data_IF_162371451971
#
_entry.id   IF_162371451971
#
_cell.length_a   1.000
_cell.length_b   1.000
_cell.length_c   1.000
_cell.angle_alpha   90.00
_cell.angle_beta   90.00
_cell.angle_gamma   90.00
#
_symmetry.space_group_name_H-M   'P 1'
#
loop_
_entity.id
_entity.type
_entity.pdbx_description
1 polymer ?
#
# COMPACT_ATOMS: atom_id res chain seq x y z
N UNK A 1 -11.89 30.21 6.41
CA UNK A 1 -10.53 29.61 5.82
C UNK A 1 -10.90 29.07 4.79
N UNK A 2 -10.29 29.32 4.49
CA UNK A 2 -9.81 28.36 2.34
C UNK A 2 -9.12 27.09 2.71
N UNK A 3 -9.26 26.11 3.17
CA UNK A 3 -8.47 25.58 3.07
C UNK A 3 -7.29 25.67 1.58
N UNK A 4 -6.06 25.56 1.98
CA UNK A 4 -4.71 25.81 1.08
C UNK A 4 -5.55 25.01 0.11
N UNK A 5 -5.83 24.86 -0.94
CA UNK A 5 -6.22 24.04 -2.44
C UNK A 5 -4.62 22.91 -2.85
N UNK A 6 -4.94 21.62 -2.56
CA UNK A 6 -3.91 20.86 -2.40
C UNK A 6 -3.52 21.10 -4.24
N UNK A 7 -2.22 20.57 -4.23
CA UNK A 7 -0.97 20.91 -5.77
C UNK A 7 -2.06 19.83 -6.40
N UNK A 8 -1.86 18.53 -5.92
CA UNK A 8 -1.89 17.20 -6.43
C UNK A 8 -3.60 16.72 -6.10
N UNK A 9 -5.13 16.55 -7.07
CA UNK A 9 -5.85 15.39 -7.10
C UNK A 9 -5.52 14.24 -7.44
N UNK A 10 -5.21 13.23 -6.63
CA UNK A 10 -4.39 11.81 -6.94
C UNK A 10 -5.71 10.63 -6.39
N UNK A 11 -5.99 10.10 -8.00
CA UNK A 11 -6.85 8.89 -7.25
C UNK A 11 -6.01 7.38 -7.03
N UNK A 12 -6.38 6.71 -6.14
CA UNK A 12 -6.00 5.53 -5.81
C UNK A 12 -6.89 4.32 -6.00
N UNK A 13 -6.78 3.56 -6.67
CA UNK A 13 -7.02 1.57 -6.92
C UNK A 13 -6.79 1.12 -5.77
N UNK A 14 -6.95 0.87 -4.88
CA UNK A 14 -6.70 -0.18 -3.68
C UNK A 14 -7.46 -1.31 -4.10
N UNK A 15 -6.45 -1.80 -5.16
CA UNK A 15 -7.53 -3.52 -4.86
C UNK A 15 -7.07 -4.94 -4.95
N UNK A 16 -7.76 -5.69 -5.24
CA UNK A 16 -7.96 -6.77 -4.58
C UNK A 16 -6.20 -7.84 -4.75
N UNK A 17 -6.21 -7.39 -6.10
CA UNK A 17 -4.83 -8.04 -6.97
C UNK A 17 -3.92 -7.74 -6.60
N UNK A 18 -4.13 -6.10 -7.45
CA UNK A 18 -3.29 -5.18 -7.76
C UNK A 18 -3.81 -3.42 -7.28
N UNK A 19 -2.70 -2.81 -6.55
CA UNK A 19 -3.48 -1.26 -6.74
C UNK A 19 -2.39 -0.10 -7.84
N UNK A 20 -2.98 0.75 -8.15
CA UNK A 20 -2.72 1.91 -9.14
C UNK A 20 -2.76 3.37 -8.09
N UNK A 21 -1.76 4.03 -8.77
CA UNK A 21 -1.95 5.73 -8.58
C UNK A 21 -2.23 6.34 -9.82
N UNK A 22 -3.20 7.66 -9.67
CA UNK A 22 -2.91 8.44 -10.90
C UNK A 22 -3.24 10.07 -9.93
N UNK A 23 -2.47 10.59 -11.03
CA UNK A 23 -2.88 12.14 -10.05
C UNK A 23 -3.26 13.48 -11.49
N UNK A 24 -3.49 14.80 -11.22
CA UNK A 24 -4.12 15.36 -11.99
C UNK A 24 -2.71 16.50 -10.76
N UNK A 25 -1.94 17.25 -11.98
CA UNK A 25 -1.33 18.73 -11.21
C UNK A 25 -1.97 19.50 -11.46
N UNK A 26 -2.97 20.45 -10.79
CA UNK A 26 -3.78 21.89 -10.51
C UNK A 26 -3.02 22.97 -11.07
N UNK A 27 -1.82 22.72 -10.66
CA UNK A 27 -0.80 23.85 -11.67
C UNK A 27 -0.28 23.99 -13.41
N UNK A 28 -0.79 22.70 -14.13
CA UNK A 28 -0.69 22.40 -14.97
C UNK A 28 -2.11 22.54 -15.96
N UNK A 29 -1.75 23.58 -16.95
CA UNK A 29 -3.18 24.29 -17.18
C UNK A 29 -3.63 23.12 -18.41
N UNK A 30 -2.90 21.84 -19.34
CA UNK A 30 -3.15 20.91 -19.72
C UNK A 30 -3.98 19.99 -19.02
N UNK A 31 -3.92 19.75 -18.00
CA UNK A 31 -5.04 19.00 -17.01
C UNK A 31 -4.92 17.57 -17.46
N UNK A 32 -3.64 17.13 -17.97
CA UNK A 32 -3.46 15.81 -18.45
C UNK A 32 -3.02 14.48 -17.17
N UNK A 33 -3.78 13.45 -17.30
CA UNK A 33 -3.79 12.87 -15.82
C UNK A 33 -2.14 11.78 -16.05
N UNK A 34 -1.81 11.69 -15.27
CA UNK A 34 -0.25 10.93 -14.81
C UNK A 34 -0.51 9.53 -13.96
N UNK A 35 -0.33 8.39 -14.84
CA UNK A 35 -0.03 7.35 -13.93
C UNK A 35 1.25 7.58 -12.70
N UNK A 36 1.57 7.68 -11.61
CA UNK A 36 2.73 7.20 -10.93
C UNK A 36 3.11 5.55 -11.10
N UNK A 37 4.30 5.53 -11.37
CA UNK A 37 4.81 4.80 -11.09
C UNK A 37 5.26 3.85 -10.19
N UNK A 38 5.39 3.41 -9.10
CA UNK A 38 5.23 2.57 -7.82
C UNK A 38 6.63 2.07 -7.90
N UNK A 39 7.38 2.28 -7.42
CA UNK A 39 9.04 1.62 -6.72
C UNK A 39 8.51 0.21 -6.33
N UNK A 40 9.10 -0.95 -6.69
CA UNK A 40 8.57 -2.37 -5.98
C UNK A 40 9.58 -3.16 -5.81
N UNK A 41 9.86 -3.99 -5.26
CA UNK A 41 10.80 -5.67 -5.35
C UNK A 41 10.27 -6.23 -6.66
N UNK A 42 11.12 -5.99 -7.58
CA UNK A 42 10.72 -7.97 -9.17
C UNK A 42 11.83 -8.39 -8.73
N UNK A 43 13.02 -8.48 -7.88
CA UNK A 43 13.55 -9.85 -7.76
C UNK A 43 14.51 -9.47 -6.20
N UNK A 44 15.62 -10.39 -5.83
CA UNK A 44 15.90 -10.66 -5.12
C UNK A 44 16.90 -9.36 -4.42
N UNK A 45 16.95 -8.10 -4.15
CA UNK A 45 17.83 -6.47 -4.17
C UNK A 45 17.55 -6.06 -5.36
N UNK A 46 16.97 -6.48 -6.18
CA UNK A 46 16.21 -5.50 -7.34
C UNK A 46 14.80 -5.19 -7.71
N UNK A 47 15.20 -3.50 -7.62
CA UNK A 47 13.48 -2.61 -7.95
C UNK A 47 13.27 -1.67 -8.85
N UNK A 48 12.00 -1.90 -9.29
CA UNK A 48 11.77 -1.14 -10.29
C UNK A 48 10.11 -0.61 -10.12
N UNK A 49 10.00 0.58 -11.42
CA UNK A 49 8.97 1.29 -11.36
C UNK A 49 8.24 0.58 -11.86
N UNK A 50 6.79 0.27 -11.39
CA UNK A 50 5.73 -0.31 -12.00
C UNK A 50 4.61 0.67 -12.03
N UNK A 51 3.69 0.55 -13.16
CA UNK A 51 2.01 1.13 -13.39
C UNK A 51 1.50 0.42 -11.92
N UNK A 52 1.88 -0.98 -12.08
CA UNK A 52 0.87 -1.22 -10.64
C UNK A 52 1.76 -2.20 -9.61
N UNK A 53 1.14 -1.98 -8.45
CA UNK A 53 1.44 -2.97 -7.47
C UNK A 53 1.24 -3.78 -6.88
N UNK A 54 1.17 -5.05 -7.11
CA UNK A 54 0.62 -6.25 -6.27
C UNK A 54 0.31 -6.56 -5.09
N UNK A 55 -0.63 -6.64 -4.47
CA UNK A 55 -1.50 -6.82 -3.31
C UNK A 55 -1.00 -7.67 -2.34
N UNK A 56 0.07 -8.08 -2.49
CA UNK A 56 1.64 -9.26 -2.15
C UNK A 56 2.25 -8.61 -0.99
N UNK A 57 2.08 -9.16 -0.06
CA UNK A 57 3.51 -9.04 1.28
C UNK A 57 3.70 -9.84 1.43
N UNK A 58 5.24 -10.27 1.45
CA UNK A 58 6.27 -11.09 1.87
C UNK A 58 7.03 -10.78 3.45
N UNK A 59 6.53 -12.08 4.07
CA UNK A 59 7.10 -12.27 5.30
C UNK A 59 8.78 -12.50 5.03
N UNK A 60 9.69 -11.41 5.39
CA UNK A 60 11.44 -11.80 5.00
C UNK A 60 11.71 -12.79 6.10
N UNK A 61 12.57 -13.85 5.87
CA UNK A 61 13.11 -14.64 6.55
C UNK A 61 14.04 -14.28 7.31
N UNK A 62 14.73 -14.35 8.29
CA UNK A 62 15.83 -13.75 9.18
C UNK A 62 17.19 -13.66 8.43
N UNK A 63 17.36 -14.75 7.50
CA UNK A 63 18.18 -14.29 6.43
C UNK A 63 18.11 -12.86 5.43
N UNK A 64 17.01 -12.73 5.18
CA UNK A 64 16.90 -12.17 3.83
C UNK A 64 16.67 -10.67 4.62
N UNK A 65 16.29 -10.60 5.50
CA UNK A 65 16.05 -9.62 6.93
C UNK A 65 17.47 -9.02 6.78
N UNK A 66 18.06 -9.58 7.06
CA UNK A 66 19.96 -9.23 7.96
C UNK A 66 20.96 -9.10 6.39
N UNK A 67 19.93 -9.55 5.38
CA UNK A 67 20.65 -9.20 4.28
C UNK A 67 21.50 -7.97 3.39
N UNK A 68 20.20 -7.00 3.83
CA UNK A 68 20.36 -5.42 3.58
C UNK A 68 19.54 -5.75 2.04
N UNK A 69 19.06 -6.87 1.69
CA UNK A 69 19.18 -6.88 0.03
C UNK A 69 17.30 -6.05 -0.23
N UNK A 70 16.68 -5.79 1.18
CA UNK A 70 15.41 -5.74 0.70
C UNK A 70 15.10 -4.16 1.24
N UNK A 71 16.17 -3.19 1.41
CA UNK A 71 15.76 -2.09 2.16
C UNK A 71 15.40 -1.10 0.98
N UNK A 72 14.36 -0.64 0.95
CA UNK A 72 14.00 0.62 -0.08
C UNK A 72 14.73 1.94 0.28
N UNK A 73 14.87 2.74 -0.34
CA UNK A 73 15.66 3.99 -0.57
C UNK A 73 15.02 4.99 0.58
N UNK A 74 13.64 5.36 0.73
CA UNK A 74 13.01 5.55 1.24
C UNK A 74 12.54 5.22 3.17
N UNK A 75 13.04 4.15 3.55
CA UNK A 75 12.93 3.14 4.13
C UNK A 75 14.51 3.42 5.23
N UNK A 76 13.93 3.82 6.71
CA UNK A 76 15.26 4.15 7.88
C UNK A 76 15.58 2.82 8.65
N UNK A 77 14.77 1.47 8.06
CA UNK A 77 14.69 0.65 8.67
C UNK A 77 15.44 -0.10 7.95
N UNK A 78 16.85 -0.86 7.85
CA UNK A 78 17.90 -1.51 7.35
C UNK A 78 17.49 -2.84 7.66
N UNK A 79 16.39 -3.61 8.09
CA UNK A 79 15.83 -4.61 8.54
C UNK A 79 13.97 -5.01 8.21
N UNK A 80 13.78 -5.00 7.00
CA UNK A 80 12.36 -4.75 6.63
C UNK A 80 12.02 -5.95 7.45
N UNK A 81 10.71 -6.28 7.51
CA UNK A 81 10.36 -7.45 7.60
C UNK A 81 9.03 -7.91 6.86
N UNK A 82 9.01 -7.13 5.43
CA UNK A 82 8.01 -7.70 4.76
C UNK A 82 8.89 -6.77 3.52
N UNK A 83 8.67 -7.76 2.70
CA UNK A 83 8.83 -7.05 0.44
C UNK A 83 7.51 -7.12 -0.04
N UNK A 84 6.75 -5.74 -0.48
CA UNK A 84 5.35 -5.85 -0.97
C UNK A 84 5.65 -5.50 -2.42
N UNK A 85 4.98 -6.12 -3.20
CA UNK A 85 4.95 -6.17 -4.62
C UNK A 85 5.30 -7.30 -5.66
N UNK A 86 5.38 -7.13 -6.87
CA UNK A 86 6.04 -8.63 -7.48
C UNK A 86 6.69 -9.19 -7.02
N UNK A 87 7.47 -9.04 -6.52
CA UNK A 87 8.74 -9.97 -5.96
C UNK A 87 7.90 -11.00 -5.07
N UNK A 88 7.11 -10.12 -4.15
CA UNK A 88 6.20 -11.17 -2.95
C UNK A 88 5.04 -12.25 -3.90
N UNK A 89 4.22 -11.61 -4.86
CA UNK A 89 3.56 -11.68 -5.72
C UNK A 89 4.20 -13.32 -6.34
N UNK A 90 5.32 -13.51 -6.48
CA UNK A 90 6.37 -14.56 -7.43
C UNK A 90 6.92 -15.51 -6.00
N UNK A 91 6.93 -15.21 -4.72
CA UNK A 91 7.08 -15.79 -3.35
C UNK A 91 5.78 -16.74 -3.33
N UNK A 92 4.43 -16.24 -3.64
CA UNK A 92 3.53 -16.79 -3.33
C UNK A 92 3.10 -18.47 -3.66
N UNK A 93 4.43 -18.56 -5.20
CA UNK A 93 3.70 -19.99 -5.35
C UNK A 93 4.80 -20.58 -5.04
N UNK A 94 6.19 -20.03 -4.05
CA UNK A 94 7.11 -20.91 -3.29
C UNK A 94 7.12 -21.04 -2.78
N UNK A 95 6.67 -20.32 -1.66
CA UNK A 95 6.81 -20.01 -0.39
C UNK A 95 5.36 -19.60 0.39
N UNK A 96 3.98 -19.82 0.26
CA UNK A 96 2.99 -19.58 0.69
C UNK A 96 2.18 -19.35 1.79
N UNK A 97 2.79 -19.88 2.90
CA UNK A 97 2.76 -19.87 4.32
C UNK A 97 3.02 -18.54 5.10
N UNK A 98 4.16 -17.35 4.14
CA UNK A 98 4.95 -16.62 4.58
C UNK A 98 4.21 -15.33 3.44
N UNK A 99 2.98 -15.64 2.44
CA UNK A 99 2.41 -14.17 1.31
C UNK A 99 0.85 -14.15 2.62
N UNK A 100 0.85 -12.19 2.12
CA UNK A 100 0.01 -12.07 2.79
C UNK A 100 -0.89 -11.46 1.09
N UNK A 101 -1.88 -12.04 0.72
CA UNK A 101 -2.49 -11.68 -0.40
C UNK A 101 -4.02 -11.14 -0.51
N UNK A 102 -4.79 -10.68 -1.26
CA UNK A 102 -5.95 -10.42 -1.12
C UNK A 102 -6.20 -9.80 0.04
N UNK A 103 -5.61 -8.46 0.90
CA UNK A 103 -5.83 -8.04 1.83
C UNK A 103 -7.34 -7.65 2.30
N UNK A 104 -7.74 -6.79 1.26
CA UNK A 104 -9.06 -6.37 0.75
C UNK A 104 -10.45 -6.94 1.07
N UNK A 105 -10.21 -7.90 0.32
CA UNK A 105 -11.17 -9.12 0.49
C UNK A 105 -11.40 -9.82 1.79
N UNK A 106 -10.61 -9.75 2.86
CA UNK A 106 -11.24 -10.35 4.32
C UNK A 106 -11.94 -8.94 5.19
N UNK A 107 -11.64 -7.71 4.50
CA UNK A 107 -12.15 -6.49 4.88
C UNK A 107 -13.98 -6.66 4.99
N UNK A 108 -14.61 -7.79 3.64
CA UNK A 108 -15.96 -7.81 3.68
C UNK A 108 -16.08 -9.36 4.03
N UNK A 109 -15.35 -9.99 5.07
CA UNK A 109 -15.76 -11.45 5.61
C UNK A 109 -16.87 -11.11 6.93
N UNK A 110 -17.87 -11.03 6.71
CA UNK A 110 -19.14 -11.36 7.92
C UNK A 110 -18.61 -11.61 9.18
N UNK A 111 -17.84 -12.85 8.66
CA UNK A 111 -17.83 -14.16 9.82
C UNK A 111 -16.34 -13.70 10.55
N UNK A 112 -15.21 -12.81 10.20
CA UNK A 112 -14.28 -12.43 10.60
C UNK A 112 -13.86 -11.36 11.22
N UNK A 113 -13.20 -11.12 12.25
CA UNK A 113 -12.87 -10.03 12.85
C UNK A 113 -11.90 -9.26 11.95
N UNK A 114 -11.87 -8.20 11.03
CA UNK A 114 -10.73 -7.85 10.36
C UNK A 114 -9.89 -7.02 11.18
N UNK A 115 -10.48 -7.14 12.75
CA UNK A 115 -8.67 -6.97 13.68
C UNK A 115 -8.12 -8.07 14.08
N UNK A 116 -8.88 -8.66 13.59
CA UNK A 116 -7.85 -10.47 14.40
C UNK A 116 -6.41 -10.84 13.61
N UNK A 117 -5.27 -10.64 14.45
CA UNK A 117 -4.17 -10.69 13.62
C UNK A 117 -3.81 -12.37 13.05
N UNK A 118 -4.44 -12.60 11.85
CA UNK A 118 -4.40 -14.20 11.30
C UNK A 118 -3.76 -14.23 10.20
N UNK A 119 -2.90 -13.11 9.80
CA UNK A 119 -2.66 -12.98 8.26
C UNK A 119 -0.74 -13.06 8.41
N UNK A 120 -0.10 -14.14 7.11
CA UNK A 120 -0.71 -15.35 6.67
C UNK A 120 -1.11 -15.94 7.70
N UNK A 121 -2.53 -16.86 6.94
CA UNK A 121 -2.59 -17.96 7.50
C UNK A 121 -1.23 -19.47 7.23
N UNK A 122 -0.75 -19.20 8.32
CA UNK A 122 0.49 -20.43 8.25
C UNK A 122 0.36 -21.10 9.38
N UNK A 123 0.70 -22.20 9.24
CA UNK A 123 1.66 -22.99 10.46
C UNK A 123 3.05 -22.37 11.07
N UNK A 124 3.71 -21.42 10.70
CA UNK A 124 5.25 -20.89 11.33
C UNK A 124 5.20 -20.12 12.33
N UNK A 125 4.95 -20.69 13.61
CA UNK A 125 5.23 -20.02 14.74
C UNK A 125 5.99 -18.83 14.49
N UNK A 126 7.26 -18.81 14.03
CA UNK A 126 7.83 -17.95 14.22
C UNK A 126 7.50 -16.52 12.85
N UNK A 127 6.57 -16.55 12.62
CA UNK A 127 5.85 -15.63 11.67
C UNK A 127 4.85 -14.48 12.67
N UNK A 128 5.36 -12.92 12.52
CA UNK A 128 4.61 -12.01 12.54
C UNK A 128 3.04 -12.20 12.06
N UNK A 129 2.04 -12.45 12.79
CA UNK A 129 0.39 -11.90 12.16
C UNK A 129 0.06 -10.72 11.85
N UNK A 130 -0.48 -10.20 10.93
CA UNK A 130 -1.28 -8.78 10.32
C UNK A 130 -2.67 -9.23 10.82
N UNK A 131 -3.33 -8.08 10.46
CA UNK A 131 -5.40 -8.04 10.83
C UNK A 131 -5.13 -7.64 9.42
N UNK A 132 -6.38 -8.10 9.01
CA UNK A 132 -6.85 -7.57 7.53
C UNK A 132 -6.60 -5.84 7.17
N UNK A 133 -6.65 -4.79 8.01
CA UNK A 133 -6.50 -3.40 8.74
C UNK A 133 -5.20 -3.66 8.59
N UNK A 134 -4.84 -3.86 8.67
CA UNK A 134 -2.77 -3.85 9.07
C UNK A 134 -2.48 -3.81 7.64
N UNK A 135 -2.55 -5.43 7.05
CA UNK A 135 -2.37 -5.70 5.96
C UNK A 135 -2.98 -4.76 4.49
N UNK A 136 -4.27 -4.39 4.54
CA UNK A 136 -4.51 -3.12 3.46
C UNK A 136 -4.00 -2.04 3.80
N UNK A 137 -3.45 -1.74 5.40
CA UNK A 137 -2.93 -0.37 5.42
C UNK A 137 -1.22 -0.34 4.50
N UNK A 138 -0.45 -1.48 4.54
CA UNK A 138 0.75 -1.92 4.09
C UNK A 138 0.93 -0.98 2.77
N UNK A 139 -0.25 -1.67 2.07
CA UNK A 139 0.33 -1.24 0.11
C UNK A 139 -0.15 0.25 0.29
N UNK A 140 -1.20 1.12 1.34
CA UNK A 140 -1.05 2.32 0.78
C UNK A 140 0.02 2.95 1.46
N UNK A 141 0.41 2.53 2.93
CA UNK A 141 1.65 2.86 3.43
C UNK A 141 3.21 2.81 2.33
N UNK A 142 3.06 1.68 1.20
CA UNK A 142 3.84 1.61 0.62
C UNK A 142 4.11 2.63 -0.96
N UNK A 143 2.41 2.98 -1.26
CA UNK A 143 2.51 4.06 -2.06
C UNK A 143 2.82 5.13 -1.69
N UNK A 144 2.10 6.28 -0.71
CA UNK A 144 3.05 6.86 0.03
C UNK A 144 4.00 7.18 0.38
N UNK A 145 4.54 6.20 1.08
CA UNK A 145 6.08 6.53 1.21
C UNK A 145 7.04 6.48 -0.36
N UNK A 146 6.20 6.10 -1.45
CA UNK A 146 7.23 5.65 -2.29
C UNK A 146 6.83 6.96 -3.13
N UNK A 147 5.47 7.32 -2.93
CA UNK A 147 5.59 9.25 -3.55
C UNK A 147 6.38 10.21 -3.01
N UNK A 148 6.04 10.50 -1.44
CA UNK A 148 7.15 10.99 -0.87
C UNK A 148 8.25 10.81 -1.18
N UNK A 149 8.71 9.95 -0.82
CA UNK A 149 10.20 9.72 -1.59
C UNK A 149 10.29 10.53 -2.95
N UNK A 150 9.27 10.21 -4.17
CA UNK A 150 9.88 10.24 -5.58
C UNK A 150 9.14 11.83 -6.02
N UNK A 151 8.07 12.45 -5.00
CA UNK A 151 7.36 13.24 -5.81
C UNK A 151 7.89 14.43 -4.62
N UNK A 152 7.29 14.58 -3.50
CA UNK A 152 7.43 15.23 -2.48
C UNK A 152 8.92 15.94 -2.03
N UNK A 153 9.65 14.33 -1.63
CA UNK A 153 11.44 14.83 -1.63
C UNK A 153 11.08 16.06 -0.27
N UNK A 154 11.92 16.97 -0.27
CA UNK A 154 12.19 17.87 0.82
C UNK A 154 10.80 18.81 0.86
N UNK A 155 9.41 18.66 0.12
CA UNK A 155 8.81 19.42 0.14
C UNK A 155 7.76 19.00 1.01
N UNK A 156 7.11 19.37 2.41
CA UNK A 156 6.37 18.92 2.88
C UNK A 156 4.92 19.09 2.32
N UNK A 157 4.41 20.07 1.65
CA UNK A 157 3.45 20.18 1.08
C UNK A 157 3.00 19.27 -0.05
N UNK A 158 3.79 18.88 -0.99
CA UNK A 158 3.44 17.89 -1.52
C UNK A 158 3.35 16.72 -1.37
N UNK A 159 3.37 15.95 -0.19
CA UNK A 159 3.32 14.74 0.66
C UNK A 159 2.30 14.21 0.68
N UNK A 160 1.77 12.98 0.40
CA UNK A 160 0.63 12.25 -0.63
C UNK A 160 -0.54 12.79 0.57
N UNK A 161 -0.42 12.56 1.78
CA UNK A 161 -1.12 12.74 2.62
C UNK A 161 -1.77 14.31 3.33
N UNK A 162 -1.29 15.12 2.33
CA UNK A 162 -1.66 16.64 1.90
C UNK A 162 -2.40 16.77 1.07
N UNK A 163 -2.24 15.90 0.17
CA UNK A 163 -3.19 15.90 -0.93
C UNK A 163 -4.48 15.52 -1.15
N UNK A 164 -5.24 15.85 -1.99
CA UNK A 164 -6.82 15.43 -1.91
C UNK A 164 -7.01 14.30 -3.07
N UNK A 165 -6.85 13.11 -1.92
CA UNK A 165 -7.57 11.70 -2.48
C UNK A 165 -8.48 11.64 -2.55
N UNK A 166 -8.57 10.50 -3.67
CA UNK A 166 -10.01 9.92 -4.57
C UNK A 166 -9.61 8.35 -3.91
N UNK A 167 -9.98 7.87 -3.46
CA UNK A 167 -9.90 6.39 -3.66
C UNK A 167 -11.12 5.26 -3.76
N UNK A 168 -10.91 4.45 -4.61
CA UNK A 168 -12.02 3.78 -5.21
C UNK A 168 -12.13 2.34 -4.47
N UNK A 169 -13.77 2.22 -4.09
CA UNK A 169 -13.78 1.00 -3.51
C UNK A 169 -14.77 0.28 -4.31
N UNK A 170 -15.06 -1.11 -4.54
CA UNK A 170 -16.19 -1.70 -4.75
C UNK A 170 -17.40 -1.46 -4.36
N UNK A 171 -18.58 -1.45 -5.75
CA UNK A 171 -19.71 -0.94 -5.75
C UNK A 171 -20.85 -2.10 -4.30
N UNK A 172 -20.14 -3.17 -4.05
CA UNK A 172 -20.55 -4.43 -3.54
C UNK A 172 -20.03 -4.40 -2.05
N UNK A 173 -18.96 -2.88 -1.71
CA UNK A 173 -19.01 -2.85 -0.27
C UNK A 173 -20.25 -2.20 0.55
N UNK A 174 -20.34 -2.82 1.43
CA UNK A 174 -21.36 -2.41 2.52
C UNK A 174 -20.96 -1.13 3.44
N UNK A 175 -21.43 -0.56 3.97
CA UNK A 175 -21.01 0.23 5.11
C UNK A 175 -20.04 0.18 5.93
N UNK A 176 -19.87 -1.32 6.62
CA UNK A 176 -19.22 -1.76 7.24
C UNK A 176 -17.85 -2.15 6.74
N UNK A 177 -17.68 -2.39 5.77
CA UNK A 177 -16.79 -2.91 4.81
C UNK A 177 -15.93 -1.02 4.41
N UNK A 178 -17.12 -0.35 3.82
CA UNK A 178 -16.18 0.95 3.36
C UNK A 178 -15.67 1.34 4.76
N UNK A 179 -16.24 1.81 5.71
CA UNK A 179 -15.49 1.93 7.53
C UNK A 179 -14.42 0.91 7.57
N UNK A 180 -14.13 0.02 7.14
CA UNK A 180 -12.86 -0.47 7.83
C UNK A 180 -11.75 0.15 6.57
N UNK A 181 -12.44 0.10 5.31
CA UNK A 181 -11.12 0.62 4.55
C UNK A 181 -10.37 1.90 5.14
N UNK A 182 -12.02 3.01 5.45
CA UNK A 182 -11.29 4.10 6.03
C UNK A 182 -10.40 4.19 7.21
N UNK A 183 -10.76 3.04 8.06
CA UNK A 183 -9.56 2.83 8.91
C UNK A 183 -8.39 2.44 8.39
N UNK A 184 -8.37 1.75 7.33
CA UNK A 184 -6.92 1.37 6.66
C UNK A 184 -5.84 2.44 6.22
N UNK A 185 -7.00 2.96 5.56
CA UNK A 185 -6.37 4.48 4.98
C UNK A 185 -5.73 5.80 6.15
N UNK A 186 -6.36 5.68 7.51
CA UNK A 186 -5.73 6.27 8.45
C UNK A 186 -4.56 5.72 9.08
N UNK A 187 -4.47 3.85 9.35
CA UNK A 187 -3.04 3.64 9.34
C UNK A 187 -2.48 4.04 8.81
N UNK A 188 -2.79 4.03 7.33
CA UNK A 188 -1.33 4.19 6.43
C UNK A 188 -1.13 6.02 6.48
N UNK A 189 -1.62 6.52 7.25
CA UNK A 189 -1.31 8.11 7.78
C UNK A 189 -2.13 8.89 6.23
N UNK A 190 -2.33 8.88 5.90
CA UNK A 190 -3.87 9.16 4.61
C UNK A 190 -4.29 10.12 5.38
N UNK A 191 -5.25 11.38 4.94
CA UNK A 191 -6.27 12.24 5.88
C UNK A 191 -7.09 12.82 5.01
N UNK A 192 -6.75 13.32 3.74
CA UNK A 192 -7.56 13.96 2.81
C UNK A 192 -8.75 13.21 2.08
N UNK A 193 -9.46 11.92 2.51
CA UNK A 193 -10.01 10.77 1.44
C UNK A 193 -11.13 11.06 1.37
N UNK A 194 -11.50 10.90 0.08
CA UNK A 194 -12.81 10.62 -0.69
C UNK A 194 -13.01 9.13 -0.98
N UNK A 195 -13.81 8.36 -0.06
CA UNK A 195 -14.12 7.02 -1.25
C UNK A 195 -15.26 7.03 -2.28
N UNK A 196 -14.75 6.72 -3.46
CA UNK A 196 -16.13 6.59 -4.74
C UNK A 196 -16.40 4.95 -4.90
#
# INVERSE_FOLDING_TARGET
MKLPISRFRVGIDLGTSNSALCYLDQEDLTHQLHYFEIPQWVGSGEWYDQKTLPSHAFLLTKEERLSGRFQLPWSDDPKPNLAIGEWARQQQALRPGRNIYSAKSWLCYHNLNPEAEILPQSDHQDLRQYSALAASSLFLQHIRDSWNHKIAKDRPELRLEEQDIVLTVPASFDEVAREFTLRSVRMAGLKNITLL
#
